data_IF_741504232004
#
_entry.id   IF_741504232004
#
_cell.length_a   1.000
_cell.length_b   1.000
_cell.length_c   1.000
_cell.angle_alpha   90.00
_cell.angle_beta   90.00
_cell.angle_gamma   90.00
#
_symmetry.space_group_name_H-M   'P 1'
#
loop_
_entity.id
_entity.type
_entity.pdbx_description
1 polymer ?
#
# COMPACT_ATOMS: atom_id res chain seq x y z
N UNK A 1 2.22 74.96 19.36
CA UNK A 1 2.95 73.55 19.10
C UNK A 1 2.46 72.51 20.09
N UNK A 2 2.03 72.79 21.18
CA UNK A 2 1.64 71.50 22.19
C UNK A 2 0.39 70.81 21.14
N UNK A 3 -0.39 71.35 20.19
CA UNK A 3 -1.80 70.52 19.57
C UNK A 3 -0.83 69.54 18.59
N UNK A 4 0.35 70.11 18.08
CA UNK A 4 0.95 69.16 16.79
C UNK A 4 1.78 67.64 17.87
N UNK A 5 2.18 68.35 18.74
CA UNK A 5 2.50 66.59 19.51
C UNK A 5 1.92 66.09 19.97
N UNK A 6 0.34 66.10 20.34
CA UNK A 6 -0.35 64.77 20.48
C UNK A 6 -1.13 64.54 19.94
N UNK A 7 -1.26 65.06 18.46
CA UNK A 7 -1.73 64.52 16.96
C UNK A 7 -0.15 63.15 16.45
N UNK A 8 1.28 63.96 16.83
CA UNK A 8 2.12 62.71 16.29
C UNK A 8 2.14 61.73 17.50
N UNK A 9 1.98 62.09 18.66
CA UNK A 9 1.67 60.73 19.73
C UNK A 9 0.81 59.73 19.68
N UNK A 10 -0.17 59.95 18.87
CA UNK A 10 -1.12 59.58 18.54
C UNK A 10 -1.76 58.56 17.66
N UNK A 11 -0.51 59.03 16.59
CA UNK A 11 -0.42 58.24 15.17
C UNK A 11 0.93 57.08 15.48
N UNK A 12 2.00 57.47 16.23
CA UNK A 12 3.20 56.67 16.55
C UNK A 12 2.09 54.59 17.31
N UNK A 13 1.10 54.99 17.99
CA UNK A 13 0.52 53.56 18.65
C UNK A 13 0.22 52.54 17.11
N UNK A 14 -0.32 53.10 15.80
CA UNK A 14 -0.99 52.24 15.05
C UNK A 14 0.43 51.19 13.68
N UNK A 15 1.69 51.60 14.42
CA UNK A 15 2.94 50.64 14.04
C UNK A 15 3.15 49.91 15.11
N UNK A 16 2.48 49.80 15.85
CA UNK A 16 3.07 48.79 17.05
C UNK A 16 2.57 47.21 16.35
N UNK A 17 3.40 46.51 16.01
CA UNK A 17 3.66 45.55 15.81
C UNK A 17 3.38 44.23 16.89
N UNK A 18 2.57 44.32 17.47
CA UNK A 18 2.30 42.89 18.28
C UNK A 18 3.27 41.55 17.83
N UNK A 19 3.99 41.29 19.01
CA UNK A 19 5.21 40.10 18.57
C UNK A 19 3.90 38.96 18.58
N UNK A 20 4.25 38.31 17.17
CA UNK A 20 3.61 37.22 16.87
C UNK A 20 4.12 35.84 17.45
N UNK A 21 3.99 35.55 19.15
CA UNK A 21 4.05 34.09 19.42
C UNK A 21 4.12 33.06 18.23
N UNK A 22 5.26 32.75 18.03
CA UNK A 22 5.56 31.65 16.89
C UNK A 22 4.29 30.92 17.58
N UNK A 23 3.24 29.96 17.07
CA UNK A 23 2.51 29.00 17.47
C UNK A 23 3.60 27.72 17.71
N UNK A 24 3.83 27.48 18.17
CA UNK A 24 3.97 25.86 18.81
C UNK A 24 3.62 24.88 18.29
N UNK A 25 4.08 24.23 17.28
CA UNK A 25 3.64 23.50 16.55
C UNK A 25 2.69 21.89 17.28
N UNK A 26 3.20 21.69 19.02
CA UNK A 26 2.56 21.26 19.60
C UNK A 26 1.19 21.82 20.44
N UNK A 27 0.06 21.38 19.83
CA UNK A 27 -1.02 21.06 20.48
C UNK A 27 -1.45 21.13 21.91
N UNK A 28 -1.25 22.20 22.57
CA UNK A 28 -1.36 21.96 24.08
C UNK A 28 -2.16 20.54 24.20
N UNK A 29 -2.05 19.42 24.95
CA UNK A 29 -2.95 18.02 24.94
C UNK A 29 -3.96 19.39 26.27
N UNK A 30 -5.44 19.08 26.12
CA UNK A 30 -6.47 19.96 26.87
C UNK A 30 -6.05 18.72 27.99
N UNK A 31 -5.21 19.12 29.45
CA UNK A 31 -4.73 18.76 30.49
C UNK A 31 -5.90 17.79 31.25
N UNK A 32 -6.20 16.67 31.20
CA UNK A 32 -7.42 15.54 32.01
C UNK A 32 -6.37 15.72 33.34
N UNK A 33 -7.24 16.59 34.34
CA UNK A 33 -6.46 16.34 35.54
C UNK A 33 -7.32 15.50 36.55
N UNK A 34 -6.86 14.45 37.28
CA UNK A 34 -6.67 13.39 38.11
C UNK A 34 -6.29 13.86 39.68
N UNK A 35 -7.58 13.48 40.17
CA UNK A 35 -7.33 13.72 41.71
C UNK A 35 -7.14 12.82 42.73
N UNK A 36 -5.82 12.44 43.13
CA UNK A 36 -4.82 11.96 43.94
C UNK A 36 -4.90 12.32 44.87
N UNK A 37 -5.39 11.70 46.27
CA UNK A 37 -5.04 12.07 47.58
C UNK A 37 -5.13 13.55 47.84
N UNK A 38 -6.28 14.24 47.15
CA UNK A 38 -6.58 15.78 47.33
C UNK A 38 -5.46 16.42 46.22
N UNK A 39 -4.70 16.19 45.70
CA UNK A 39 -3.95 17.01 45.11
C UNK A 39 -4.41 16.44 43.47
N UNK A 40 -4.68 17.51 42.38
CA UNK A 40 -4.58 17.46 40.90
C UNK A 40 -3.48 17.01 40.33
N UNK A 41 -3.09 16.13 39.67
CA UNK A 41 -2.49 15.33 38.55
C UNK A 41 -3.19 15.67 37.17
N UNK A 42 -1.86 16.20 36.64
CA UNK A 42 -2.08 16.13 35.11
C UNK A 42 -1.73 14.86 34.22
N UNK A 43 -2.17 14.49 33.31
CA UNK A 43 -2.34 13.01 32.70
C UNK A 43 -2.40 14.26 31.45
N UNK A 44 -1.41 13.13 30.18
CA UNK A 44 -1.32 13.74 29.35
C UNK A 44 -2.17 11.83 28.49
N UNK A 45 -2.50 11.60 27.44
CA UNK A 45 -2.93 10.54 27.08
C UNK A 45 -1.85 10.52 25.72
N UNK A 46 -1.10 9.29 25.90
CA UNK A 46 0.22 8.99 24.48
C UNK A 46 -0.46 8.24 23.50
N UNK A 47 -0.19 8.91 22.07
CA UNK A 47 -0.94 8.14 21.23
C UNK A 47 -0.41 6.67 21.47
N UNK A 48 -1.00 5.42 21.02
CA UNK A 48 -0.27 4.03 21.36
C UNK A 48 0.60 3.94 20.41
N UNK A 49 1.65 3.37 20.53
CA UNK A 49 2.78 3.09 19.94
C UNK A 49 2.99 1.75 19.19
N UNK A 50 2.80 0.75 18.19
CA UNK A 50 2.97 -0.05 17.89
C UNK A 50 4.55 -0.42 17.81
N UNK A 51 5.22 -1.41 19.11
CA UNK A 51 6.27 -2.18 18.77
C UNK A 51 6.49 -2.92 17.96
N UNK A 52 7.46 -3.08 16.73
CA UNK A 52 7.51 -3.68 15.87
C UNK A 52 9.39 -4.58 15.56
N UNK A 53 9.86 -5.47 16.40
CA UNK A 53 10.48 -6.49 16.45
C UNK A 53 10.55 -6.74 14.54
N UNK A 54 12.36 -7.06 14.33
CA UNK A 54 12.62 -7.28 13.08
C UNK A 54 12.10 -9.01 13.46
N UNK A 55 11.88 -9.41 12.62
CA UNK A 55 11.39 -10.99 12.30
C UNK A 55 12.82 -12.17 12.12
N UNK A 56 13.31 -12.82 12.41
CA UNK A 56 13.94 -13.85 12.81
C UNK A 56 14.06 -14.83 12.38
N UNK A 57 14.30 -15.64 11.12
CA UNK A 57 14.04 -16.26 10.55
C UNK A 57 14.75 -17.92 10.72
N UNK A 58 14.33 -18.87 11.35
CA UNK A 58 15.08 -20.30 11.01
C UNK A 58 15.41 -20.57 9.63
N UNK A 59 14.64 -20.75 8.89
CA UNK A 59 14.47 -21.11 7.43
C UNK A 59 15.41 -20.66 6.77
N UNK A 60 16.38 -21.10 6.14
CA UNK A 60 16.94 -19.61 5.08
C UNK A 60 16.28 -19.47 3.85
N UNK A 61 15.40 -20.75 3.14
CA UNK A 61 14.33 -20.30 2.54
C UNK A 61 13.47 -19.06 2.73
N UNK A 62 12.67 -19.24 3.93
CA UNK A 62 11.53 -18.27 4.10
C UNK A 62 12.31 -16.68 4.39
N UNK A 63 13.60 -16.96 4.76
CA UNK A 63 14.00 -15.48 4.66
C UNK A 63 14.39 -15.15 3.57
N UNK A 64 14.83 -15.54 2.51
CA UNK A 64 15.05 -15.36 1.37
C UNK A 64 13.21 -15.27 0.62
N UNK A 65 12.42 -15.95 0.86
CA UNK A 65 11.16 -15.42 0.26
C UNK A 65 10.79 -14.12 0.35
N UNK A 66 11.29 -13.57 2.09
CA UNK A 66 10.53 -12.37 2.78
C UNK A 66 11.36 -11.47 1.93
N UNK A 67 12.51 -11.48 2.04
CA UNK A 67 13.22 -10.32 1.24
C UNK A 67 13.36 -9.97 -0.30
N UNK A 68 12.40 -11.42 -1.03
CA UNK A 68 11.96 -11.27 -2.42
C UNK A 68 10.76 -10.27 -2.51
N UNK A 69 9.33 -10.80 -0.99
CA UNK A 69 8.38 -10.33 -1.34
C UNK A 69 8.87 -8.68 -0.63
N UNK A 70 9.64 -8.22 0.22
CA UNK A 70 9.76 -7.17 0.45
C UNK A 70 10.37 -6.28 -0.89
N UNK A 71 11.14 -6.53 -1.76
CA UNK A 71 11.47 -5.69 -2.70
C UNK A 71 10.41 -5.31 -3.53
N UNK A 72 8.91 -6.52 -3.61
CA UNK A 72 8.15 -6.34 -4.26
C UNK A 72 7.00 -5.69 -3.62
N UNK A 73 6.58 -5.68 -2.34
CA UNK A 73 6.24 -4.95 -1.85
C UNK A 73 6.12 -3.25 -1.81
N UNK A 74 7.90 -2.92 -1.70
CA UNK A 74 8.65 -1.85 -1.81
C UNK A 74 8.02 -0.76 -2.91
N UNK A 75 8.67 -1.88 -3.87
CA UNK A 75 7.90 -1.44 -5.49
C UNK A 75 6.14 -1.16 -6.04
N UNK A 76 5.21 -2.02 -4.87
CA UNK A 76 4.18 -1.90 -5.28
C UNK A 76 3.19 -1.14 -4.96
N UNK A 77 4.09 0.03 -3.60
CA UNK A 77 2.89 0.45 -2.73
C UNK A 77 3.02 1.82 -2.87
N UNK A 78 3.42 2.33 -3.43
CA UNK A 78 3.17 4.16 -4.02
C UNK A 78 2.37 3.82 -4.89
N UNK A 79 1.91 2.86 -5.65
CA UNK A 79 0.91 2.35 -6.55
C UNK A 79 -0.37 2.11 -6.39
N UNK A 80 0.11 1.32 -4.94
CA UNK A 80 -1.38 1.11 -4.32
C UNK A 80 -2.28 2.54 -3.31
N UNK A 81 -0.71 2.90 -3.27
CA UNK A 81 -1.52 4.17 -2.11
C UNK A 81 -2.16 5.33 -2.96
N UNK A 82 -1.71 5.57 -4.10
CA UNK A 82 -2.17 6.63 -5.15
C UNK A 82 -3.61 6.07 -5.27
N UNK A 83 -3.68 4.52 -5.85
CA UNK A 83 -4.84 4.21 -6.31
C UNK A 83 -5.79 4.56 -5.13
N UNK A 84 -5.56 3.63 -4.03
CA UNK A 84 -6.26 4.28 -2.87
C UNK A 84 -7.14 5.69 -2.40
N UNK A 85 -6.18 6.38 -2.63
CA UNK A 85 -6.56 8.16 -2.45
C UNK A 85 -7.19 8.57 -3.92
N UNK A 86 -7.05 8.46 -4.85
CA UNK A 86 -7.80 8.26 -6.09
C UNK A 86 -9.09 7.68 -5.71
N UNK A 87 -9.43 6.99 -5.26
CA UNK A 87 -10.78 6.04 -5.28
C UNK A 87 -11.59 7.05 -3.97
N UNK A 88 -10.57 7.16 -3.03
CA UNK A 88 -11.63 7.91 -1.91
C UNK A 88 -11.80 9.44 -2.47
N UNK A 89 -11.07 10.29 -2.88
CA UNK A 89 -11.39 11.53 -4.14
C UNK A 89 -12.29 11.11 -4.98
N UNK A 90 -12.55 10.27 -5.85
CA UNK A 90 -13.74 9.58 -6.47
C UNK A 90 -15.06 9.42 -5.53
N UNK A 91 -14.60 8.51 -4.86
CA UNK A 91 -16.26 8.59 -3.90
C UNK A 91 -16.86 9.86 -3.22
N UNK A 92 -15.49 10.88 -2.85
CA UNK A 92 -16.18 12.29 -2.25
C UNK A 92 -17.03 13.13 -3.22
N UNK A 93 -16.27 12.99 -4.62
CA UNK A 93 -16.71 13.66 -5.47
C UNK A 93 -18.32 13.09 -6.03
N UNK A 94 -18.06 11.67 -6.32
CA UNK A 94 -19.20 11.40 -6.69
C UNK A 94 -20.85 11.61 -5.89
N UNK A 95 -20.57 11.55 -4.27
CA UNK A 95 -21.60 11.66 -3.31
C UNK A 95 -21.86 13.32 -3.52
N UNK A 96 -21.19 14.11 -4.00
CA UNK A 96 -21.65 15.75 -4.27
C UNK A 96 -22.49 15.75 -5.58
N UNK A 97 -22.53 14.95 -6.89
CA UNK A 97 -22.92 15.05 -7.82
C UNK A 97 -24.72 14.30 -7.80
N UNK A 98 -25.50 15.04 -7.48
CA UNK A 98 -27.05 14.81 -7.43
C UNK A 98 -27.58 13.79 -8.78
N UNK A 99 -26.85 14.06 -10.29
CA UNK A 99 -27.01 13.46 -11.23
C UNK A 99 -26.93 12.34 -11.66
N UNK A 100 -27.57 10.99 -12.35
CA UNK A 100 -26.78 9.83 -12.15
C UNK A 100 -26.16 9.70 -13.40
N UNK A 101 -26.70 10.84 -14.71
CA UNK A 101 -25.59 10.47 -15.82
C UNK A 101 -24.56 11.20 -15.23
N UNK A 102 -23.95 12.54 -14.84
CA UNK A 102 -22.90 13.13 -14.54
C UNK A 102 -22.05 12.62 -13.90
N UNK A 103 -22.67 11.81 -12.46
CA UNK A 103 -22.23 10.80 -11.59
C UNK A 103 -20.87 9.69 -13.07
N UNK A 104 -22.04 9.20 -13.85
CA UNK A 104 -21.17 8.06 -15.07
C UNK A 104 -19.94 8.76 -15.53
N UNK A 105 -20.36 10.07 -16.08
CA UNK A 105 -19.70 11.09 -16.71
C UNK A 105 -18.19 11.39 -16.10
N UNK A 106 -18.42 11.72 -14.69
CA UNK A 106 -17.31 12.10 -13.98
C UNK A 106 -16.54 10.77 -13.84
N UNK A 107 -17.09 9.30 -13.37
CA UNK A 107 -16.45 8.09 -13.20
C UNK A 107 -15.91 7.85 -13.99
N UNK A 108 -16.04 7.73 -15.43
CA UNK A 108 -15.65 7.59 -16.40
C UNK A 108 -14.34 8.52 -16.78
N UNK A 109 -14.17 9.69 -16.89
CA UNK A 109 -13.52 10.49 -16.53
C UNK A 109 -12.53 9.96 -15.65
N UNK A 110 -12.54 9.71 -14.54
CA UNK A 110 -11.23 9.26 -13.48
C UNK A 110 -10.70 7.86 -14.12
N UNK A 111 -11.36 7.00 -14.60
CA UNK A 111 -11.36 5.44 -15.30
C UNK A 111 -10.27 6.07 -16.06
N UNK A 112 -10.35 6.84 -17.05
CA UNK A 112 -9.59 7.14 -18.30
C UNK A 112 -8.14 7.71 -17.75
N UNK A 113 -7.82 8.55 -16.84
CA UNK A 113 -7.15 9.57 -16.36
C UNK A 113 -6.59 8.13 -15.60
N UNK A 114 -7.05 7.14 -14.53
CA UNK A 114 -6.33 6.29 -13.77
C UNK A 114 -5.65 5.61 -15.03
N UNK A 115 -6.49 4.77 -16.37
CA UNK A 115 -6.33 3.93 -17.09
C UNK A 115 -4.35 4.43 -17.79
N UNK A 116 -4.71 6.01 -18.31
CA UNK A 116 -3.82 6.41 -18.71
C UNK A 116 -2.60 6.67 -17.88
N UNK A 117 -2.85 7.21 -16.32
CA UNK A 117 -1.60 7.45 -15.84
C UNK A 117 -0.80 5.71 -15.25
N UNK A 118 -1.74 4.70 -15.17
CA UNK A 118 -0.84 3.91 -14.44
C UNK A 118 -0.72 2.86 -15.48
N UNK A 119 -1.46 2.40 -16.56
CA UNK A 119 -1.27 1.47 -17.61
C UNK A 119 -0.11 0.80 -18.00
N UNK A 120 1.07 1.94 -18.52
CA UNK A 120 2.31 1.81 -18.45
C UNK A 120 2.91 1.04 -17.04
N UNK A 121 2.88 1.71 -16.19
CA UNK A 121 3.45 0.93 -14.90
C UNK A 121 2.94 -0.10 -14.26
N UNK A 122 1.80 -0.36 -14.42
CA UNK A 122 1.17 -1.96 -14.46
C UNK A 122 1.36 -3.41 -15.37
N UNK A 123 1.50 -2.60 -16.39
CA UNK A 123 2.24 -3.80 -17.79
C UNK A 123 3.69 -3.80 -17.20
N UNK A 124 4.56 -3.14 -16.55
CA UNK A 124 5.90 -3.26 -16.08
C UNK A 124 5.26 -4.39 -14.68
N UNK A 125 4.56 -4.44 -14.44
CA UNK A 125 4.67 -5.84 -12.82
C UNK A 125 4.63 -6.78 -13.58
N UNK A 126 5.14 -7.77 -12.74
CA UNK A 126 5.36 -8.97 -12.57
C UNK A 126 4.09 -10.17 -11.86
N UNK A 127 3.71 -11.00 -12.78
CA UNK A 127 2.19 -11.50 -12.21
C UNK A 127 2.33 -11.51 -10.60
N UNK A 128 3.14 -11.69 -9.91
CA UNK A 128 3.25 -11.75 -8.39
C UNK A 128 3.02 -10.13 -7.57
N UNK A 129 4.03 -9.17 -7.98
CA UNK A 129 3.55 -7.84 -7.91
C UNK A 129 1.94 -7.15 -8.09
N UNK A 130 1.58 -7.73 -9.53
CA UNK A 130 0.08 -7.45 -9.44
C UNK A 130 -0.48 -8.17 -8.35
N UNK A 131 -0.35 -9.79 -7.57
CA UNK A 131 -1.61 -9.82 -6.75
C UNK A 131 -0.87 -8.94 -5.38
N UNK A 132 0.36 -8.43 -5.15
CA UNK A 132 0.27 -8.07 -3.97
C UNK A 132 -0.06 -6.47 -4.48
N UNK A 133 -0.56 -5.78 -5.42
CA UNK A 133 -1.24 -4.80 -5.48
C UNK A 133 -2.70 -5.11 -5.19
N UNK A 134 -3.41 -6.09 -5.60
CA UNK A 134 -4.91 -6.22 -5.53
C UNK A 134 -5.03 -6.19 -3.58
N UNK A 135 -4.07 -7.18 -3.07
CA UNK A 135 -3.99 -7.11 -1.81
C UNK A 135 -3.89 -5.76 -1.06
N UNK A 136 -3.22 -4.71 -1.48
CA UNK A 136 -2.81 -3.67 -0.54
C UNK A 136 -3.61 -2.73 -1.33
N UNK A 137 -4.47 -2.96 -2.10
CA UNK A 137 -5.79 -2.15 -2.74
C UNK A 137 -6.90 -2.17 -1.61
N UNK A 138 -7.30 -3.52 -1.48
CA UNK A 138 -7.87 -4.03 -0.36
C UNK A 138 -7.77 -3.71 0.98
N UNK A 139 -6.12 -3.63 1.41
CA UNK A 139 -5.69 -3.19 3.13
C UNK A 139 -6.20 -1.86 2.88
N UNK A 140 -6.45 -1.02 1.94
CA UNK A 140 -6.38 0.68 1.86
C UNK A 140 -7.71 1.25 1.33
N UNK A 141 -8.91 0.44 0.92
CA UNK A 141 -10.33 0.89 0.43
C UNK A 141 -11.22 0.06 1.71
N UNK A 142 -10.67 -1.59 1.55
CA UNK A 142 -11.60 -2.64 2.72
C UNK A 142 -12.52 -2.80 1.34
N UNK A 143 -12.03 -2.38 0.31
CA UNK A 143 -12.66 -3.69 -0.79
C UNK A 143 -12.00 -4.16 -1.71
N UNK A 144 -12.98 -5.24 -2.55
CA UNK A 144 -11.87 -6.17 -3.34
C UNK A 144 -11.94 -5.77 -4.91
N UNK A 145 -10.63 -5.56 -5.25
CA UNK A 145 -10.90 -5.19 -6.03
C UNK A 145 -11.72 -5.54 -7.54
N UNK A 146 -12.27 -6.78 -7.26
CA UNK A 146 -13.62 -6.83 -8.29
C UNK A 146 -14.69 -5.78 -7.71
N UNK A 147 -15.03 -5.92 -6.31
CA UNK A 147 -16.06 -4.84 -6.06
C UNK A 147 -15.68 -3.40 -6.94
N UNK A 148 -14.44 -2.71 -6.60
CA UNK A 148 -13.96 -1.41 -6.46
C UNK A 148 -14.61 -1.52 -8.08
N UNK A 149 -14.18 -2.25 -8.88
CA UNK A 149 -14.31 -2.37 -10.65
C UNK A 149 -15.48 -2.06 -11.11
N UNK A 150 -16.19 -2.99 -9.97
CA UNK A 150 -17.98 -2.86 -10.53
C UNK A 150 -18.26 -2.34 -10.17
N UNK A 151 -18.28 -1.58 -9.16
CA UNK A 151 -18.69 0.11 -8.65
C UNK A 151 -18.40 1.18 -9.52
N UNK A 152 -17.35 1.09 -10.28
CA UNK A 152 -17.00 1.90 -11.52
C UNK A 152 -17.81 2.36 -12.68
N UNK A 153 -18.42 1.18 -12.78
CA UNK A 153 -19.72 0.79 -13.92
C UNK A 153 -18.79 1.10 -15.29
N UNK A 154 -18.36 0.19 -16.29
CA UNK A 154 -17.93 -0.48 -17.30
C UNK A 154 -16.70 0.58 -18.26
N UNK A 155 -15.88 -0.46 -18.08
CA UNK A 155 -14.82 -0.08 -18.81
C UNK A 155 -13.60 -0.67 -18.59
N UNK A 156 -13.14 -0.23 -17.20
CA UNK A 156 -11.86 -1.08 -16.39
C UNK A 156 -11.39 -2.43 -16.21
N UNK A 157 -12.79 -3.23 -16.31
CA UNK A 157 -12.63 -4.08 -16.11
C UNK A 157 -12.20 -4.66 -17.62
N UNK A 158 -12.69 -4.67 -18.99
CA UNK A 158 -12.20 -5.55 -19.95
C UNK A 158 -10.75 -5.21 -20.30
N UNK A 159 -9.86 -3.98 -20.22
CA UNK A 159 -8.59 -3.72 -20.42
C UNK A 159 -7.38 -4.53 -19.38
N UNK A 160 -7.91 -4.46 -18.39
CA UNK A 160 -7.43 -5.52 -17.18
C UNK A 160 -7.22 -6.66 -17.06
N UNK A 161 -9.01 -6.78 -17.92
CA UNK A 161 -8.57 -8.72 -18.10
C UNK A 161 -7.89 -9.10 -19.13
N UNK A 162 -8.19 -8.14 -20.66
CA UNK A 162 -7.66 -9.12 -21.74
C UNK A 162 -6.23 -9.18 -21.94
N UNK A 163 -5.38 -8.76 -21.18
CA UNK A 163 -3.98 -9.08 -20.69
C UNK A 163 -3.68 -9.85 -19.88
N UNK A 164 -4.22 -9.99 -19.08
CA UNK A 164 -3.82 -10.84 -17.62
C UNK A 164 -5.26 -11.50 -16.69
N UNK A 165 -6.30 -11.82 -17.41
CA UNK A 165 -7.54 -12.37 -17.13
C UNK A 165 -7.49 -13.55 -16.23
N UNK A 166 -6.46 -14.97 -16.92
CA UNK A 166 -6.45 -16.01 -16.40
C UNK A 166 -5.65 -16.21 -14.95
N UNK A 167 -5.10 -15.42 -14.35
CA UNK A 167 -4.17 -15.56 -13.36
C UNK A 167 -4.87 -14.14 -12.31
N UNK A 168 -5.27 -13.08 -12.69
CA UNK A 168 -5.64 -11.84 -11.81
C UNK A 168 -7.11 -12.10 -12.26
N UNK A 169 -7.89 -12.83 -12.30
CA UNK A 169 -9.06 -13.06 -12.40
C UNK A 169 -9.45 -13.89 -10.58
N UNK A 170 -8.63 -15.19 -10.56
CA UNK A 170 -8.47 -15.74 -9.36
C UNK A 170 -8.28 -14.48 -7.86
N UNK A 171 -7.46 -13.35 -8.14
CA UNK A 171 -7.08 -13.09 -7.13
C UNK A 171 -7.34 -11.79 -6.68
N UNK A 172 -8.54 -11.16 -7.96
CA UNK A 172 -9.43 -10.14 -7.66
C UNK A 172 -9.89 -10.37 -6.82
N UNK A 173 -10.42 -11.14 -6.23
CA UNK A 173 -11.85 -10.94 -5.22
C UNK A 173 -11.16 -11.98 -4.02
N UNK A 174 -9.77 -11.89 -3.89
CA UNK A 174 -8.71 -11.75 -2.81
C UNK A 174 -8.33 -10.79 -1.83
N UNK A 175 -9.15 -11.39 -0.15
CA UNK A 175 -8.79 -9.96 0.83
C UNK A 175 -7.83 -10.42 0.93
N UNK A 176 -7.30 -9.24 1.59
CA UNK A 176 -6.14 -8.80 2.47
C UNK A 176 -6.63 -9.67 4.17
N UNK A 177 -5.54 -10.62 4.31
CA UNK A 177 -5.92 -11.24 5.29
C UNK A 177 -5.01 -11.47 6.20
N UNK A 178 -4.03 -10.65 6.85
CA UNK A 178 -2.54 -10.74 7.62
C UNK A 178 -2.88 -11.48 9.35
N UNK A 179 -4.08 -11.64 9.68
CA UNK A 179 -4.33 -12.57 10.52
C UNK A 179 -4.25 -14.04 10.13
N UNK A 180 -4.95 -14.56 8.87
CA UNK A 180 -4.63 -15.81 9.17
C UNK A 180 -3.98 -16.61 8.06
N UNK A 181 -3.40 -15.73 6.91
CA UNK A 181 -2.59 -15.64 5.92
C UNK A 181 -1.41 -15.45 6.69
N UNK A 182 0.23 -16.29 6.29
CA UNK A 182 1.30 -15.93 6.58
C UNK A 182 2.04 -14.98 5.57
N UNK A 183 1.57 -14.97 4.26
CA UNK A 183 2.22 -14.41 3.37
C UNK A 183 2.05 -12.86 3.55
N UNK A 184 0.16 -12.52 3.86
CA UNK A 184 -0.47 -11.10 3.85
C UNK A 184 0.44 -10.49 5.11
N UNK A 185 0.64 -11.38 6.50
CA UNK A 185 1.18 -11.13 7.55
C UNK A 185 2.87 -10.26 7.27
N UNK A 186 3.49 -11.20 6.28
CA UNK A 186 4.70 -10.38 5.75
C UNK A 186 4.82 -9.31 4.79
N UNK A 187 3.75 -9.25 4.06
CA UNK A 187 3.09 -7.80 3.30
C UNK A 187 3.16 -6.24 4.51
N UNK A 188 2.19 -7.34 5.34
CA UNK A 188 1.72 -5.86 6.09
C UNK A 188 3.18 -6.06 7.12
N UNK A 189 4.32 -6.32 7.71
CA UNK A 189 5.21 -6.95 8.41
C UNK A 189 6.44 -5.76 7.26
N UNK A 190 6.54 -5.84 6.40
CA UNK A 190 7.60 -5.18 5.38
C UNK A 190 6.95 -3.75 5.64
N UNK A 191 5.83 -3.68 5.21
CA UNK A 191 4.90 -1.89 5.27
C UNK A 191 5.20 -1.40 7.03
N UNK A 192 5.09 -2.14 7.98
CA UNK A 192 4.82 -1.39 8.99
C UNK A 192 6.75 -1.37 9.19
N UNK A 193 7.58 -2.19 9.22
CA UNK A 193 8.88 -1.61 9.25
C UNK A 193 9.83 -0.57 8.25
N UNK A 194 8.66 -0.91 7.23
CA UNK A 194 8.92 0.34 6.09
C UNK A 194 8.74 1.86 6.63
N UNK A 195 7.30 1.66 6.96
CA UNK A 195 7.22 3.31 7.52
C UNK A 195 7.66 3.98 9.14
N UNK A 196 7.54 2.75 9.73
CA UNK A 196 8.55 3.10 10.78
C UNK A 196 10.75 3.73 10.57
N UNK A 197 10.79 3.02 9.37
CA UNK A 197 11.83 3.58 8.50
C UNK A 197 11.74 4.83 7.96
N UNK A 198 10.54 5.61 7.82
CA UNK A 198 10.17 6.49 7.33
C UNK A 198 10.99 6.09 5.14
N UNK A 199 10.76 4.87 4.92
CA UNK A 199 11.07 4.88 3.36
C UNK A 199 9.91 4.71 2.64
N UNK A 200 8.72 4.37 3.26
CA UNK A 200 7.63 4.75 2.68
C UNK A 200 6.48 5.39 3.41
N UNK A 201 5.93 6.16 2.25
CA UNK A 201 5.12 7.07 3.07
C UNK A 201 4.03 6.46 3.37
N UNK A 202 3.47 6.58 4.64
CA UNK A 202 2.52 5.98 5.95
C UNK A 202 0.97 6.28 5.10
N UNK A 203 0.52 4.96 5.27
CA UNK A 203 -1.33 5.23 4.75
C UNK A 203 -1.74 4.49 6.19
N UNK A 204 -2.50 5.01 6.94
CA UNK A 204 -4.18 3.78 7.00
C UNK A 204 -4.26 2.78 6.68
N UNK A 205 -4.74 1.66 7.19
CA UNK A 205 -5.74 0.66 6.60
C UNK A 205 -6.38 0.98 6.52
N UNK A 206 -7.73 0.55 5.89
CA UNK A 206 -9.15 0.54 6.08
C UNK A 206 -9.49 -0.25 6.84
N UNK A 207 -9.14 -1.35 7.03
CA UNK A 207 -9.55 -2.51 7.37
C UNK A 207 -8.94 -2.72 8.63
N UNK A 208 -9.23 -3.18 10.14
CA UNK A 208 -8.62 -3.51 11.64
C UNK A 208 -7.80 -4.30 11.08
N UNK A 209 -6.37 -3.72 11.51
CA UNK A 209 -5.42 -5.43 11.25
C UNK A 209 -4.70 -5.16 13.12
N UNK A 210 -4.98 -6.86 13.55
CA UNK A 210 -3.89 -6.94 14.38
C UNK A 210 -2.81 -7.69 14.08
N UNK A 211 -1.83 -6.82 14.36
CA UNK A 211 -0.04 -7.15 13.81
C UNK A 211 0.35 -8.31 14.87
N UNK A 212 -0.41 -8.09 16.30
CA UNK A 212 0.07 -9.03 17.02
C UNK A 212 -0.56 -10.49 17.11
N UNK A 213 -1.87 -10.74 15.94
CA UNK A 213 -2.51 -12.18 15.67
C UNK A 213 -1.31 -12.14 14.94
N UNK A 214 -1.24 -11.40 13.64
CA UNK A 214 -1.12 -12.12 12.86
C UNK A 214 1.15 -12.56 13.07
N UNK A 215 1.79 -11.54 13.99
CA UNK A 215 2.85 -12.19 14.36
C UNK A 215 2.78 -13.63 15.13
N UNK A 216 1.72 -14.22 15.92
CA UNK A 216 1.94 -15.18 16.44
C UNK A 216 0.99 -16.28 14.92
N UNK A 217 0.61 -15.87 14.07
CA UNK A 217 0.65 -16.94 13.13
C UNK A 217 1.87 -17.21 12.65
N UNK A 218 2.74 -15.51 12.37
CA UNK A 218 3.92 -16.69 11.89
C UNK A 218 5.06 -17.28 12.73
N UNK A 219 5.01 -16.92 14.01
CA UNK A 219 5.50 -17.72 14.88
C UNK A 219 5.14 -19.17 14.97
N UNK A 220 3.45 -19.69 14.89
CA UNK A 220 3.32 -21.17 14.69
C UNK A 220 3.83 -21.23 13.18
N UNK A 221 3.31 -20.75 12.10
CA UNK A 221 4.10 -20.97 10.82
C UNK A 221 5.39 -21.74 10.92
N UNK A 222 6.30 -20.77 11.87
CA UNK A 222 7.55 -21.36 11.61
C UNK A 222 8.24 -22.15 12.08
N UNK A 223 7.39 -22.59 13.53
CA UNK A 223 7.28 -23.87 14.44
C UNK A 223 7.32 -25.02 13.56
N UNK A 224 5.85 -24.73 13.16
CA UNK A 224 5.80 -26.07 12.60
C UNK A 224 5.98 -26.60 11.06
N UNK A 225 7.59 -26.10 10.29
CA UNK A 225 8.14 -25.90 8.92
C UNK A 225 8.83 -26.94 9.44
N UNK A 226 8.39 -28.23 8.50
CA UNK A 226 9.45 -29.71 8.25
C UNK A 226 11.22 -29.36 8.91
N UNK A 227 11.87 -29.90 8.95
CA UNK A 227 13.65 -30.30 9.23
C UNK A 227 13.90 -29.87 7.65
N UNK A 228 13.63 -30.85 7.05
CA UNK A 228 13.83 -30.68 5.65
C UNK A 228 13.07 -29.67 4.82
N UNK A 229 12.50 -29.02 5.14
CA UNK A 229 11.65 -27.24 4.58
C UNK A 229 12.45 -26.74 3.34
N UNK A 230 13.94 -26.58 3.74
CA UNK A 230 14.64 -25.83 3.03
C UNK A 230 15.59 -26.38 1.71
N UNK A 231 15.79 -27.83 1.78
CA UNK A 231 15.95 -28.39 0.79
C UNK A 231 14.86 -28.87 0.14
N UNK A 232 14.00 -29.02 0.63
CA UNK A 232 13.14 -29.79 -0.41
C UNK A 232 12.43 -28.61 -1.30
N UNK A 233 12.05 -27.50 -0.53
CA UNK A 233 12.06 -25.87 -1.74
C UNK A 233 13.11 -25.75 -2.76
N UNK A 234 14.25 -25.79 -2.24
CA UNK A 234 15.42 -25.39 -3.13
C UNK A 234 15.09 -26.61 -4.16
N UNK A 235 14.89 -27.86 -4.15
CA UNK A 235 15.10 -28.78 -4.52
C UNK A 235 13.95 -28.41 -5.95
N UNK A 236 13.18 -28.53 -4.99
CA UNK A 236 11.53 -27.96 -6.16
C UNK A 236 11.77 -26.35 -6.81
N UNK A 237 12.42 -25.40 -6.51
CA UNK A 237 12.90 -24.32 -7.47
C UNK A 237 13.76 -24.67 -8.39
N UNK A 238 15.01 -25.65 -8.15
CA UNK A 238 16.03 -26.05 -8.95
C UNK A 238 15.60 -26.46 -10.10
N UNK A 239 14.33 -27.84 -9.79
CA UNK A 239 13.18 -28.32 -11.16
C UNK A 239 12.68 -27.68 -11.70
N UNK A 240 12.34 -26.11 -11.37
CA UNK A 240 11.08 -25.74 -11.92
C UNK A 240 12.23 -25.26 -13.10
N UNK A 241 13.26 -24.22 -12.83
CA UNK A 241 14.32 -23.88 -13.63
C UNK A 241 14.85 -24.41 -14.30
N UNK A 242 15.46 -25.42 -14.34
CA UNK A 242 15.54 -26.50 -14.73
C UNK A 242 14.52 -26.65 -16.30
N UNK A 243 13.17 -27.20 -16.06
CA UNK A 243 12.32 -26.80 -17.12
C UNK A 243 12.02 -25.61 -17.77
N UNK A 244 11.95 -24.39 -16.92
CA UNK A 244 11.73 -23.32 -17.66
C UNK A 244 12.74 -23.46 -18.87
N UNK A 245 14.26 -23.55 -18.35
CA UNK A 245 15.59 -23.00 -19.37
C UNK A 245 15.35 -24.13 -20.56
N UNK A 246 14.98 -25.33 -19.94
CA UNK A 246 14.76 -26.55 -21.45
C UNK A 246 13.82 -26.28 -22.18
N UNK A 247 12.26 -25.46 -21.70
CA UNK A 247 11.38 -25.49 -22.47
C UNK A 247 11.70 -23.98 -23.62
N UNK A 248 12.38 -23.19 -22.70
CA UNK A 248 12.84 -21.71 -23.78
C UNK A 248 14.19 -22.27 -24.73
N UNK A 249 15.03 -23.15 -24.29
CA UNK A 249 16.25 -23.81 -25.52
C UNK A 249 15.42 -24.48 -26.84
N UNK A 250 14.26 -24.98 -26.44
CA UNK A 250 13.27 -25.98 -27.59
C UNK A 250 12.84 -25.13 -28.23
N UNK A 251 12.24 -23.66 -27.73
CA UNK A 251 11.77 -22.67 -28.78
C UNK A 251 12.49 -22.00 -29.38
N UNK A 252 13.69 -21.74 -28.22
CA UNK A 252 14.88 -21.27 -29.36
C UNK A 252 15.49 -22.31 -30.96
N UNK A 253 15.51 -23.46 -29.99
CA UNK A 253 15.65 -24.22 -31.63
C UNK A 253 14.74 -23.84 -32.55
N UNK A 254 13.19 -24.17 -32.23
CA UNK A 254 12.52 -24.03 -33.29
C UNK A 254 12.50 -22.57 -34.67
N UNK A 255 12.90 -22.14 -33.51
CA UNK A 255 12.87 -20.40 -34.00
C UNK A 255 13.80 -20.52 -35.19
N UNK A 256 15.39 -20.87 -34.49
CA UNK A 256 16.20 -20.56 -35.41
C UNK A 256 16.09 -21.91 -36.70
N UNK A 257 15.24 -22.78 -36.59
CA UNK A 257 15.18 -23.80 -37.87
C UNK A 257 13.98 -23.26 -38.79
N UNK A 258 12.85 -22.86 -38.33
CA UNK A 258 12.27 -21.50 -38.67
C UNK A 258 12.98 -20.46 -39.90
N UNK A 259 13.61 -19.47 -39.17
CA UNK A 259 14.58 -18.73 -39.71
C UNK A 259 15.24 -19.57 -40.89
N UNK A 260 16.32 -20.45 -40.65
CA UNK A 260 16.86 -21.39 -41.76
C UNK A 260 16.13 -21.88 -42.99
N UNK A 261 14.91 -22.46 -42.48
CA UNK A 261 13.99 -22.80 -43.74
C UNK A 261 13.32 -21.71 -44.24
N UNK A 262 13.20 -20.53 -43.72
CA UNK A 262 12.74 -18.87 -44.53
C UNK A 262 13.98 -18.66 -45.13
N UNK A 263 15.19 -18.50 -45.10
CA UNK A 263 16.01 -18.37 -45.65
C UNK A 263 16.70 -19.48 -46.96
N UNK A 264 15.91 -20.54 -47.48
CA UNK A 264 16.28 -21.38 -48.66
C UNK A 264 15.42 -21.38 -49.33
N UNK A 265 14.12 -20.41 -49.19
CA UNK A 265 12.99 -20.66 -50.36
C UNK A 265 13.51 -19.12 -50.74
#
# INVERSE_FOLDING_TARGET
MTRLLVVMLLLGSAFAKAQSTPADSTKTPDLEYYYVDGDSVSSIELEEVLLIPELKFTSRYERVRYAILQRKTKKVWPYAKLAAERLTELDRRLATIENKRDQRRYAKMVENYIEDEFTAELKKLTTTEGQILIKLIHRQTGDNAFELIKRLRSGWSAFWFHNTAKVFDISLKEEFKPTTIVEDFYIEDILQQQFKRETLESQSPAIPIDYYTGRSLWKEYERNLPADYDSINLAKRSARIAEYRAKKRKEAQKASRRKKRRNKN
#
